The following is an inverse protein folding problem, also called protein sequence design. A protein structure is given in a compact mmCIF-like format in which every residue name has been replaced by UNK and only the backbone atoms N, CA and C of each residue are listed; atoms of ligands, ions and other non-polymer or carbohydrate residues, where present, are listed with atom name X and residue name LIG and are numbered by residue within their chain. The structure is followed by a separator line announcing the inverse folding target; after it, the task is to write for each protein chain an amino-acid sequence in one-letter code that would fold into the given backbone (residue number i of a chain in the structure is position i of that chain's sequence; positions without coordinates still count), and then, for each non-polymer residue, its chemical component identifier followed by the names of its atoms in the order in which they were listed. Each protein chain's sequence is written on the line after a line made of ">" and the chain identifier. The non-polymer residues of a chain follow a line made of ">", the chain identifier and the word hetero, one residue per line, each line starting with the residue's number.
data_IF_679507582860
#
_entry.id   IF_679507582860
#
_cell.length_a   1.000
_cell.length_b   1.000
_cell.length_c   1.000
_cell.angle_alpha   90.00
_cell.angle_beta   90.00
_cell.angle_gamma   90.00
#
_symmetry.space_group_name_H-M   'P 1'
#
loop_
_entity.id
_entity.type
_entity.pdbx_description
1 polymer ?
#
# COMPACT_ATOMS: atom_id res chain seq x y z
N UNK A 1 -8.94 8.98 -0.88
CA UNK A 1 -7.75 8.38 -1.55
C UNK A 1 -8.04 6.69 -1.58
N UNK A 2 -8.42 6.30 -2.73
CA UNK A 2 -8.70 4.32 -2.97
C UNK A 2 -7.02 3.89 -3.16
N UNK A 3 -7.25 2.40 -3.20
CA UNK A 3 -6.16 1.76 -3.57
C UNK A 3 -5.37 2.47 -5.26
N UNK A 4 -6.54 2.50 -5.92
CA UNK A 4 -5.80 2.49 -7.03
C UNK A 4 -4.98 3.87 -7.47
N UNK A 5 -5.28 5.36 -6.66
CA UNK A 5 -5.01 6.15 -6.12
C UNK A 5 -3.59 6.02 -5.84
N UNK A 6 -3.35 5.19 -4.69
CA UNK A 6 -2.18 4.74 -4.15
C UNK A 6 -1.58 3.77 -5.44
N UNK A 7 -1.98 2.73 -5.60
CA UNK A 7 -1.08 2.39 -6.47
C UNK A 7 -0.68 3.15 -7.96
N UNK A 8 -0.80 4.05 -7.99
CA UNK A 8 -0.26 5.09 -9.44
C UNK A 8 0.32 5.68 -8.85
N UNK A 9 0.46 6.35 -7.54
CA UNK A 9 1.66 7.44 -6.99
C UNK A 9 2.56 6.92 -6.78
N UNK A 10 2.78 5.17 -6.24
CA UNK A 10 3.86 4.48 -6.35
C UNK A 10 4.40 4.47 -7.69
N UNK A 11 3.70 5.05 -9.16
CA UNK A 11 4.50 4.62 -10.31
C UNK A 11 5.33 6.01 -10.13
N UNK A 12 4.85 6.95 -10.06
CA UNK A 12 4.68 8.63 -10.25
C UNK A 12 5.22 9.53 -9.73
N UNK A 13 5.34 9.21 -8.04
CA UNK A 13 5.75 9.88 -6.69
C UNK A 13 6.92 9.62 -6.74
N UNK A 14 7.51 10.77 -6.11
CA UNK A 14 8.94 10.25 -5.37
C UNK A 14 8.44 10.11 -3.42
N UNK A 15 9.03 8.92 -3.02
CA UNK A 15 8.91 8.42 -1.52
C UNK A 15 8.66 9.23 -0.80
N UNK A 16 8.93 10.16 -0.97
CA UNK A 16 8.91 11.71 0.15
C UNK A 16 7.03 12.31 -0.08
N UNK A 17 6.77 12.24 -1.29
CA UNK A 17 5.64 12.59 -1.91
C UNK A 17 4.28 11.71 -1.41
N UNK A 18 4.37 10.21 -1.80
CA UNK A 18 3.57 9.24 -1.46
C UNK A 18 3.45 9.45 0.15
N UNK A 19 4.53 9.16 0.88
CA UNK A 19 4.63 9.57 2.58
C UNK A 19 4.10 10.67 3.02
N UNK A 20 4.30 11.37 2.23
CA UNK A 20 3.06 12.89 2.76
C UNK A 20 1.51 12.38 2.14
N UNK A 21 1.00 12.28 1.03
CA UNK A 21 -0.43 11.34 1.12
C UNK A 21 -0.78 10.63 2.01
N UNK A 22 0.07 9.53 2.28
CA UNK A 22 -0.52 8.42 3.17
C UNK A 22 -0.28 9.38 4.69
N UNK A 23 -0.42 10.35 4.82
CA UNK A 23 -0.35 11.35 6.41
C UNK A 23 -2.22 11.62 6.65
N UNK A 24 -3.03 11.20 5.11
CA UNK A 24 -4.51 11.12 5.60
C UNK A 24 -4.97 9.64 5.22
N UNK A 25 -4.33 8.93 5.59
CA UNK A 25 -4.30 7.22 5.71
C UNK A 25 -4.78 7.27 7.02
N UNK A 26 -5.16 5.80 7.39
CA UNK A 26 -5.42 5.13 9.12
C UNK A 26 -3.96 4.74 8.79
N UNK A 27 -3.27 4.34 8.12
CA UNK A 27 -1.80 4.06 7.86
C UNK A 27 -0.95 4.90 7.77
N UNK A 28 0.12 5.96 8.17
CA UNK A 28 0.68 6.53 7.53
C UNK A 28 1.92 5.39 7.13
N UNK A 29 2.94 5.60 5.96
CA UNK A 29 3.80 4.92 5.58
C UNK A 29 5.15 6.45 5.22
N UNK A 30 6.38 5.62 6.47
CA UNK A 30 7.53 6.52 6.48
C UNK A 30 7.89 6.33 4.98
N UNK A 31 9.16 7.51 3.82
CA UNK A 31 9.37 7.42 2.70
C UNK A 31 10.25 6.32 2.71
N UNK A 32 10.83 5.36 3.81
CA UNK A 32 11.56 4.13 4.20
C UNK A 32 10.40 3.06 3.69
N UNK A 33 9.40 3.09 4.42
CA UNK A 33 8.12 1.81 4.13
C UNK A 33 7.70 2.19 2.85
N UNK A 34 7.78 2.74 1.96
CA UNK A 34 7.17 3.38 0.88
C UNK A 34 8.46 2.68 -0.07
N UNK A 35 9.42 3.16 0.31
CA UNK A 35 10.53 2.48 -0.60
C UNK A 35 10.49 0.72 -1.00
N UNK A 36 9.53 0.31 0.21
CA UNK A 36 9.82 -0.96 0.52
C UNK A 36 8.69 -1.44 0.03
N UNK A 37 7.08 -1.00 0.06
CA UNK A 37 6.10 -1.32 -0.62
C UNK A 37 5.90 -1.09 -2.20
N UNK A 38 6.51 -0.46 -2.75
CA UNK A 38 6.49 0.25 -4.10
C UNK A 38 6.84 -1.13 -4.86
N UNK A 39 7.67 -2.22 -4.97
CA UNK A 39 8.36 -3.05 -5.67
C UNK A 39 6.61 -3.95 -5.69
N UNK A 40 6.38 -4.14 -4.45
CA UNK A 40 4.63 -5.19 -4.14
C UNK A 40 3.61 -4.02 -5.02
N UNK A 41 3.57 -2.83 -4.83
CA UNK A 41 2.34 -2.25 -5.25
C UNK A 41 2.28 -2.38 -7.30
N UNK A 42 3.80 -1.81 -7.40
CA UNK A 42 3.82 -1.98 -9.13
C UNK A 42 3.69 -3.36 -9.48
N UNK A 43 3.44 -4.55 -8.83
CA UNK A 43 3.25 -5.92 -9.03
C UNK A 43 1.70 -6.24 -9.07
N UNK A 44 1.02 -4.85 -8.54
CA UNK A 44 -0.62 -5.21 -8.46
C UNK A 44 -1.15 -5.25 -10.16
N UNK A 45 -2.33 -6.01 -10.30
CA UNK A 45 -2.88 -6.13 -10.96
C UNK A 45 -4.21 -5.55 -10.84
N UNK A 46 -5.30 -5.35 -11.97
CA UNK A 46 -6.70 -5.29 -11.68
C UNK A 46 -7.24 -6.38 -10.97
N UNK A 47 -6.98 -7.18 -10.65
CA UNK A 47 -7.71 -8.56 -10.10
C UNK A 47 -7.21 -8.44 -8.69
N UNK A 48 -6.29 -7.50 -7.78
CA UNK A 48 -6.03 -7.22 -6.45
C UNK A 48 -6.99 -5.96 -6.14
N UNK A 49 -7.36 -5.07 -6.90
CA UNK A 49 -8.20 -3.74 -6.54
C UNK A 49 -9.76 -4.73 -6.92
N UNK A 50 -10.05 -5.99 -7.45
CA UNK A 50 -11.68 -6.36 -6.90
C UNK A 50 -11.53 -7.22 -6.11
N UNK A 51 -10.52 -7.98 -5.89
CA UNK A 51 -10.64 -9.03 -5.02
C UNK A 51 -9.58 -9.16 -3.89
N UNK A 52 -9.02 -8.08 -3.70
CA UNK A 52 -7.77 -7.93 -2.50
C UNK A 52 -6.39 -8.65 -3.22
N UNK A 53 -5.28 -8.03 -2.84
CA UNK A 53 -4.15 -9.11 -3.35
C UNK A 53 -3.91 -10.41 -2.36
N UNK A 54 -3.90 -11.49 -3.15
CA UNK A 54 -3.12 -12.81 -2.68
C UNK A 54 -2.55 -13.06 -1.25
N UNK A 55 -2.78 -13.95 -0.35
CA UNK A 55 -2.30 -14.34 1.02
C UNK A 55 -0.80 -14.03 1.06
N UNK A 56 -0.04 -14.92 0.34
CA UNK A 56 1.28 -14.42 0.02
C UNK A 56 2.12 -12.53 0.19
N UNK A 57 1.16 -11.48 -1.14
CA UNK A 57 1.30 -10.28 -0.79
C UNK A 57 1.04 -9.82 0.66
N UNK A 58 -0.01 -9.97 1.43
CA UNK A 58 -0.68 -9.41 2.39
C UNK A 58 0.28 -10.11 3.01
N UNK A 59 1.21 -11.12 3.30
CA UNK A 59 2.32 -11.09 4.34
C UNK A 59 3.04 -10.31 4.22
N UNK A 60 4.35 -10.19 2.79
CA UNK A 60 5.30 -9.55 2.13
C UNK A 60 4.69 -7.86 2.91
N UNK A 61 3.34 -7.44 2.39
CA UNK A 61 3.32 -5.85 2.71
C UNK A 61 3.15 -6.00 4.57
N UNK A 62 2.55 -7.23 5.43
CA UNK A 62 2.80 -7.42 7.25
C UNK A 62 3.87 -7.57 7.69
N UNK A 63 5.12 -8.14 6.66
CA UNK A 63 6.36 -8.01 7.16
C UNK A 63 7.39 -6.41 7.14
N UNK A 64 6.81 -5.80 6.18
CA UNK A 64 7.19 -4.04 6.40
C UNK A 64 5.91 -3.02 7.27
N UNK A 65 4.93 -3.45 7.59
CA UNK A 65 4.09 -2.54 7.80
C UNK A 65 3.75 -3.25 9.62
N UNK A 66 4.15 -4.42 9.88
CA UNK A 66 3.62 -4.96 10.75
C UNK A 66 1.85 -5.56 10.47
N UNK A 67 1.52 -6.32 11.35
CA UNK A 67 0.52 -7.08 11.22
C UNK A 67 -1.09 -5.98 11.37
N UNK A 68 -0.52 -5.12 12.05
CA UNK A 68 -2.33 -4.21 12.86
C UNK A 68 -2.61 -3.52 11.80
N UNK A 69 -1.40 -2.98 11.25
CA UNK A 69 -1.17 -1.81 10.46
C UNK A 69 -1.67 -2.44 8.53
N UNK A 70 -0.64 -3.45 8.33
CA UNK A 70 -1.36 -3.95 7.02
C UNK A 70 -3.13 -4.38 6.69
N UNK A 71 -3.81 -4.46 8.07
CA UNK A 71 -4.62 -4.93 8.69
C UNK A 71 -5.87 -3.83 7.89
N UNK A 72 -5.56 -2.80 8.95
CA UNK A 72 -6.10 -1.40 9.05
C UNK A 72 -6.34 -0.38 7.58
N UNK A 73 -4.82 -0.93 6.90
CA UNK A 73 -4.63 -0.42 5.67
C UNK A 73 -6.04 -1.22 4.61
N UNK A 74 -5.81 -2.71 4.72
CA UNK A 74 -6.75 -2.83 3.62
C UNK A 74 -8.60 -2.93 4.20
N UNK A 75 -8.73 -2.73 5.56
CA UNK A 75 -9.76 -2.87 6.15
C UNK A 75 -10.31 -1.50 4.80
N UNK A 76 -9.31 -0.28 5.00
CA UNK A 76 -9.87 1.20 4.82
C UNK A 76 -10.25 0.93 3.00
N UNK A 77 -9.40 0.37 2.42
CA UNK A 77 -9.79 0.10 0.99
C UNK A 77 -11.04 -1.18 0.63
N UNK A 78 -11.22 -1.83 1.98
CA UNK A 78 -12.60 -2.81 1.70
C UNK A 78 -11.85 -3.91 1.02
N UNK A 79 -10.55 -4.50 1.15
CA UNK A 79 -9.64 -5.60 0.54
C UNK A 79 -9.75 -6.57 2.05
#
# INVERSE_FOLDING_TARGET
>A
MDIWELVQATKEKSDDEIAKMTSSLPVQLSPQEVKLVRPIFDKASIQWILFGPPAHIQKQIAEILGKNRTKKLFEYFNL
#
